data_IF_047199008719
#
_entry.id   IF_047199008719
#
_cell.length_a   1.000
_cell.length_b   1.000
_cell.length_c   1.000
_cell.angle_alpha   90.00
_cell.angle_beta   90.00
_cell.angle_gamma   90.00
#
_symmetry.space_group_name_H-M   'P 1'
#
loop_
_entity.id
_entity.type
_entity.pdbx_description
1 polymer ?
#
# COMPACT_ATOMS: atom_id res chain seq x y z
N UNK A 1 21.01 -2.88 0.14
CA UNK A 1 20.31 -4.12 0.19
C UNK A 1 20.23 -4.49 -0.73
N UNK A 2 19.05 -5.52 -0.04
CA UNK A 2 17.86 -5.74 -1.40
C UNK A 2 16.26 -5.93 -0.56
N UNK A 3 14.96 -5.37 -1.47
CA UNK A 3 13.90 -5.49 -1.24
C UNK A 3 12.94 -6.35 -2.06
N UNK A 4 12.26 -7.19 -2.12
CA UNK A 4 10.76 -7.59 -2.75
C UNK A 4 9.54 -6.71 -2.84
N UNK A 5 10.14 -6.05 -3.78
CA UNK A 5 9.02 -5.27 -4.97
C UNK A 5 8.24 -5.98 -5.89
N UNK A 6 7.02 -5.34 -6.10
CA UNK A 6 5.50 -5.95 -6.64
C UNK A 6 6.01 -5.04 -7.58
N UNK A 7 5.47 -3.51 -7.49
CA UNK A 7 5.64 -2.74 -8.37
C UNK A 7 6.57 -1.44 -8.40
N UNK A 8 6.04 -0.47 -9.09
CA UNK A 8 7.18 0.62 -9.11
C UNK A 8 6.14 1.87 -10.28
N UNK A 9 5.73 2.63 -9.55
CA UNK A 9 4.35 3.25 -10.35
C UNK A 9 5.23 5.34 -10.46
N UNK A 10 5.29 5.08 -11.76
CA UNK A 10 5.77 6.90 -11.60
C UNK A 10 4.31 8.10 -12.55
N UNK A 11 4.38 9.12 -11.78
CA UNK A 11 3.62 9.97 -11.94
C UNK A 11 2.29 9.57 -11.28
N UNK A 12 2.26 9.53 -9.89
CA UNK A 12 1.14 9.35 -8.81
C UNK A 12 0.70 10.50 -8.56
N UNK A 13 -0.42 10.75 -8.19
CA UNK A 13 -0.96 12.08 -8.06
C UNK A 13 -1.49 11.77 -6.72
N UNK A 14 -2.12 10.69 -6.08
CA UNK A 14 -2.91 9.88 -5.04
C UNK A 14 -1.97 9.95 -3.91
N UNK A 15 -0.53 9.19 -3.66
CA UNK A 15 0.49 8.93 -3.28
C UNK A 15 0.68 9.98 -1.84
N UNK A 16 0.23 11.15 -1.67
CA UNK A 16 0.85 12.04 -1.02
C UNK A 16 1.24 13.34 -1.80
N UNK A 17 1.18 14.32 -1.65
CA UNK A 17 1.37 15.95 -2.08
C UNK A 17 2.26 16.01 -3.38
N UNK A 18 2.19 16.90 -4.32
CA UNK A 18 3.15 16.77 -5.72
C UNK A 18 2.65 15.55 -6.58
N UNK A 19 3.58 15.42 -7.81
CA UNK A 19 3.82 14.33 -8.74
C UNK A 19 4.98 13.53 -7.91
N UNK A 20 4.38 12.09 -7.58
CA UNK A 20 4.98 11.11 -7.34
C UNK A 20 5.86 9.46 -7.32
N UNK A 21 6.79 9.30 -7.42
CA UNK A 21 7.03 7.79 -7.80
C UNK A 21 6.58 6.73 -6.71
N UNK A 22 6.17 5.64 -6.47
CA UNK A 22 5.24 5.28 -5.74
C UNK A 22 6.16 3.83 -6.11
N UNK A 23 6.93 3.29 -4.79
CA UNK A 23 7.55 2.48 -4.52
C UNK A 23 6.73 1.07 -3.94
N UNK A 24 5.89 0.00 -4.34
CA UNK A 24 5.55 -0.83 -3.96
C UNK A 24 5.84 -2.21 -3.52
N UNK A 25 6.11 -2.43 -1.80
CA UNK A 25 6.60 -3.26 -1.13
C UNK A 25 5.94 -4.72 -1.15
N UNK A 26 6.32 -5.95 -1.61
CA UNK A 26 5.68 -6.84 -1.29
C UNK A 26 6.05 -7.93 -0.05
N UNK A 27 4.61 -8.26 0.89
CA UNK A 27 5.05 -8.68 2.05
C UNK A 27 3.66 -7.62 3.08
N UNK A 28 2.65 -8.31 3.61
CA UNK A 28 1.90 -7.23 4.32
C UNK A 28 1.33 -8.41 5.71
N UNK A 29 1.32 -7.57 7.15
CA UNK A 29 1.29 -8.36 7.88
C UNK A 29 -0.74 -8.42 8.51
N UNK A 30 -1.47 -7.55 7.48
CA UNK A 30 -2.49 -7.35 7.14
C UNK A 30 -3.66 -7.92 6.45
N UNK A 31 -4.82 -8.35 6.39
CA UNK A 31 -5.63 -9.28 5.65
C UNK A 31 -6.83 -8.58 5.73
N UNK A 32 -6.62 -7.26 4.94
CA UNK A 32 -7.65 -6.37 4.64
C UNK A 32 -8.91 -7.05 3.58
N UNK A 33 -10.10 -6.81 3.93
CA UNK A 33 -11.14 -7.61 3.04
C UNK A 33 -11.26 -7.39 1.55
N UNK A 34 -10.79 -5.47 1.82
CA UNK A 34 -10.81 -4.48 0.59
C UNK A 34 -10.14 -4.21 0.18
N UNK A 35 -8.49 -5.46 0.01
CA UNK A 35 -7.46 -4.71 -0.20
C UNK A 35 -7.23 -4.74 -1.71
N UNK A 36 -6.70 -3.59 -2.12
CA UNK A 36 -6.85 -3.20 -3.08
C UNK A 36 -5.47 -3.83 -4.20
N UNK A 37 -4.41 -4.62 -3.57
CA UNK A 37 -3.11 -5.10 -4.12
C UNK A 37 -3.14 -6.22 -3.25
N UNK A 38 -3.63 -7.36 -2.95
CA UNK A 38 -3.95 -8.77 -2.41
C UNK A 38 -2.19 -9.83 -3.01
N UNK A 39 -2.10 -9.25 -4.17
CA UNK A 39 -0.49 -9.54 -4.51
C UNK A 39 0.82 -9.15 -3.40
N UNK A 40 0.37 -8.11 -2.96
CA UNK A 40 1.17 -7.70 -2.11
C UNK A 40 1.38 -8.72 -0.70
N UNK A 41 0.28 -9.48 -0.33
CA UNK A 41 -0.18 -9.61 0.95
C UNK A 41 0.82 -11.05 1.59
N UNK A 42 1.74 -11.34 0.65
CA UNK A 42 3.03 -12.73 0.80
C UNK A 42 4.06 -12.10 -0.23
N UNK A 43 4.90 -12.18 0.74
CA UNK A 43 6.08 -11.42 0.51
C UNK A 43 7.10 -12.39 0.20
N UNK A 44 6.97 -13.08 -1.08
CA UNK A 44 7.70 -13.93 -1.44
C UNK A 44 6.86 -13.91 -3.12
N UNK A 45 8.02 -14.18 -4.48
CA UNK A 45 7.56 -14.17 -5.38
C UNK A 45 5.44 -14.77 -5.74
N UNK A 46 5.07 -14.27 -6.35
CA UNK A 46 3.86 -15.64 -6.90
C UNK A 46 3.31 -14.94 -8.69
N UNK A 47 3.04 -16.42 -8.99
CA UNK A 47 2.47 -16.23 -10.27
C UNK A 47 1.28 -15.48 -10.64
N UNK A 48 1.10 -15.05 -11.37
CA UNK A 48 -0.54 -13.95 -11.17
C UNK A 48 -0.92 -14.65 -12.87
N UNK A 49 -2.14 -15.26 -12.98
CA UNK A 49 -2.70 -15.21 -14.45
C UNK A 49 -4.08 -14.65 -14.52
N UNK A 50 -4.38 -13.73 -15.08
CA UNK A 50 -5.11 -12.50 -15.85
C UNK A 50 -6.23 -13.76 -16.65
N UNK A 51 -7.27 -14.66 -16.50
CA UNK A 51 -7.95 -15.17 -17.64
C UNK A 51 -8.60 -14.31 -18.40
N UNK A 52 -9.33 -13.19 -18.24
CA UNK A 52 -9.30 -12.30 -19.15
C UNK A 52 -8.91 -11.87 -20.33
N UNK A 53 -7.36 -11.91 -19.87
CA UNK A 53 -6.16 -11.88 -21.22
C UNK A 53 -5.87 -12.38 -21.95
N UNK A 54 -6.41 -13.88 -21.56
CA UNK A 54 -5.75 -15.40 -22.24
C UNK A 54 -6.50 -15.94 -23.47
N UNK A 55 -5.93 -15.57 -24.33
CA UNK A 55 -6.62 -15.81 -25.85
C UNK A 55 -6.57 -17.65 -25.86
N UNK A 56 -6.26 -18.53 -24.76
CA UNK A 56 -6.31 -20.21 -24.73
C UNK A 56 -5.24 -20.62 -26.18
N UNK A 57 -4.27 -19.99 -26.12
CA UNK A 57 -3.41 -20.40 -27.38
C UNK A 57 -2.45 -21.70 -26.52
N UNK A 58 -2.46 -22.04 -25.59
CA UNK A 58 -1.50 -23.27 -25.05
C UNK A 58 0.33 -23.16 -24.85
N UNK A 59 0.45 -21.62 -25.60
CA UNK A 59 2.37 -21.99 -25.18
C UNK A 59 2.65 -21.95 -24.42
N UNK A 60 1.97 -21.16 -23.36
CA UNK A 60 2.42 -21.51 -21.49
C UNK A 60 2.55 -23.04 -20.70
N UNK A 61 1.30 -23.80 -21.17
CA UNK A 61 1.57 -24.94 -21.07
C UNK A 61 2.78 -26.00 -21.61
N UNK A 62 2.66 -25.81 -22.94
CA UNK A 62 3.73 -26.54 -23.92
C UNK A 62 4.96 -26.13 -23.42
N UNK A 63 5.32 -25.20 -23.16
CA UNK A 63 7.10 -24.42 -22.70
C UNK A 63 7.28 -24.42 -21.02
N UNK A 64 5.84 -24.70 -20.15
CA UNK A 64 6.16 -25.23 -18.40
C UNK A 64 6.87 -26.35 -18.54
N UNK A 65 8.27 -26.59 -17.38
CA UNK A 65 8.89 -27.87 -17.70
C UNK A 65 8.00 -28.25 -16.58
N UNK A 66 6.92 -28.05 -15.76
CA UNK A 66 6.20 -29.09 -15.13
C UNK A 66 4.61 -28.92 -15.25
N UNK A 67 4.11 -28.71 -16.51
CA UNK A 67 2.74 -28.55 -16.89
C UNK A 67 2.00 -27.33 -16.59
N UNK A 68 2.08 -26.27 -15.89
CA UNK A 68 1.53 -25.57 -14.83
C UNK A 68 1.15 -26.64 -13.21
N UNK A 69 1.58 -27.31 -13.14
CA UNK A 69 1.78 -28.25 -12.02
C UNK A 69 2.63 -27.76 -11.04
N UNK A 70 2.92 -26.92 -9.69
CA UNK A 70 3.81 -27.15 -8.92
C UNK A 70 4.71 -26.09 -9.10
N UNK A 71 4.84 -25.06 -10.06
CA UNK A 71 4.84 -24.05 -10.30
C UNK A 71 6.72 -23.16 -9.09
N UNK A 72 7.52 -23.51 -10.29
CA UNK A 72 8.74 -23.33 -9.64
C UNK A 72 9.06 -21.44 -9.96
N UNK A 73 8.45 -21.10 -10.23
CA UNK A 73 9.03 -19.56 -10.65
C UNK A 73 9.52 -19.27 -11.57
N UNK A 74 9.76 -20.02 -13.09
CA UNK A 74 10.93 -19.81 -13.85
C UNK A 74 10.72 -18.85 -14.53
N UNK A 75 9.73 -18.47 -15.11
CA UNK A 75 9.07 -17.71 -15.75
C UNK A 75 8.93 -17.82 -17.21
N UNK A 76 9.05 -19.07 -18.05
CA UNK A 76 8.87 -19.57 -19.18
C UNK A 76 7.49 -19.04 -19.60
N UNK A 77 6.48 -19.73 -18.81
CA UNK A 77 4.95 -18.98 -19.44
C UNK A 77 4.76 -17.76 -19.60
N UNK A 78 5.67 -16.71 -18.77
CA UNK A 78 5.44 -15.73 -18.88
C UNK A 78 6.07 -14.53 -20.18
N UNK A 79 7.11 -15.56 -20.76
CA UNK A 79 8.08 -14.91 -21.59
C UNK A 79 6.99 -15.55 -23.13
N UNK A 80 6.64 -16.44 -23.07
CA UNK A 80 5.49 -17.17 -24.32
C UNK A 80 4.44 -16.31 -24.19
N UNK A 81 3.75 -15.89 -23.14
CA UNK A 81 2.93 -15.27 -23.72
C UNK A 81 2.67 -14.17 -24.15
N UNK A 82 1.90 -14.28 -25.47
CA UNK A 82 1.81 -13.37 -26.48
C UNK A 82 1.04 -12.04 -26.23
N UNK A 83 0.34 -11.92 -25.04
CA UNK A 83 -0.76 -11.27 -24.32
C UNK A 83 -0.56 -10.59 -23.10
N UNK A 84 0.48 -11.23 -22.66
CA UNK A 84 0.72 -10.94 -20.87
C UNK A 84 -0.22 -11.44 -20.00
N UNK A 85 -0.83 -12.76 -20.42
CA UNK A 85 -1.76 -13.06 -18.97
C UNK A 85 -1.20 -13.97 -18.22
N UNK A 86 0.02 -14.37 -18.25
CA UNK A 86 0.66 -14.21 -16.85
C UNK A 86 1.95 -13.60 -16.79
N UNK A 87 2.14 -13.33 -15.03
CA UNK A 87 3.20 -12.70 -14.71
C UNK A 87 3.91 -13.36 -13.47
N UNK A 88 4.80 -12.78 -13.36
CA UNK A 88 5.56 -13.49 -11.74
C UNK A 88 5.67 -11.60 -11.14
N UNK A 89 4.80 -11.70 -10.32
CA UNK A 89 4.93 -10.56 -9.38
C UNK A 89 5.52 -10.43 -8.21
N UNK A 90 6.28 -9.64 -7.61
CA UNK A 90 7.63 -9.50 -7.00
C UNK A 90 8.70 -9.95 -7.81
N UNK A 91 9.78 -9.22 -7.26
CA UNK A 91 11.08 -9.28 -7.49
C UNK A 91 11.68 -8.10 -6.93
N UNK A 92 13.59 -9.18 -6.30
CA UNK A 92 14.12 -8.25 -5.54
C UNK A 92 14.69 -7.42 -6.71
N UNK A 93 14.91 -6.33 -5.56
CA UNK A 93 15.55 -4.78 -6.27
C UNK A 93 16.72 -4.47 -5.05
N UNK A 94 17.89 -4.17 -5.95
CA UNK A 94 18.71 -3.45 -4.85
C UNK A 94 18.61 -1.90 -4.55
N UNK A 95 19.30 -1.32 -3.63
CA UNK A 95 18.98 -0.28 -2.81
C UNK A 95 18.99 1.28 -4.59
N UNK A 96 20.84 0.56 -4.86
CA UNK A 96 20.64 1.66 -5.96
C UNK A 96 20.25 1.42 -7.61
N UNK A 97 19.42 0.15 -7.71
CA UNK A 97 18.43 -0.13 -8.78
C UNK A 97 17.56 0.85 -8.33
N UNK A 98 16.76 0.64 -7.32
CA UNK A 98 15.51 1.48 -6.45
C UNK A 98 15.56 2.74 -6.92
N UNK A 99 16.32 3.23 -6.64
CA UNK A 99 16.84 5.04 -6.69
C UNK A 99 17.49 5.54 -7.89
N UNK A 100 17.96 4.12 -9.00
CA UNK A 100 17.69 4.88 -10.11
C UNK A 100 16.25 5.04 -10.69
N UNK A 101 15.47 4.42 -10.34
CA UNK A 101 13.85 4.76 -11.12
C UNK A 101 13.72 5.55 -10.32
N UNK A 102 13.90 5.66 -9.37
CA UNK A 102 13.35 7.60 -8.05
C UNK A 102 13.57 8.40 -9.13
N UNK A 103 15.15 8.62 -9.30
CA UNK A 103 15.78 9.80 -10.06
C UNK A 103 15.69 10.00 -11.48
N UNK A 104 14.87 8.96 -12.11
CA UNK A 104 14.28 9.51 -13.19
C UNK A 104 13.19 10.45 -13.57
N UNK A 105 12.45 10.33 -12.26
CA UNK A 105 11.27 11.59 -11.58
C UNK A 105 11.95 13.05 -11.31
N UNK A 106 12.99 13.61 -11.36
CA UNK A 106 13.75 14.56 -10.02
C UNK A 106 13.25 15.63 -10.57
N UNK A 107 13.51 16.13 -12.58
CA UNK A 107 12.44 17.02 -12.19
C UNK A 107 10.88 17.23 -12.45
N UNK A 108 10.25 16.16 -12.06
CA UNK A 108 8.79 16.23 -12.00
C UNK A 108 9.07 16.85 -10.51
N UNK A 109 9.67 15.80 -9.12
CA UNK A 109 9.50 16.61 -7.81
C UNK A 109 9.81 17.57 -7.99
N UNK A 110 10.61 18.45 -8.39
CA UNK A 110 11.06 19.88 -8.07
C UNK A 110 9.74 20.50 -8.74
N UNK A 111 9.37 20.43 -9.75
CA UNK A 111 8.39 21.51 -9.97
C UNK A 111 6.82 21.51 -9.67
N UNK A 112 6.50 19.97 -9.01
CA UNK A 112 5.14 20.02 -8.34
C UNK A 112 5.46 19.96 -7.02
N UNK A 113 6.56 20.05 -6.10
CA UNK A 113 7.01 19.83 -4.68
C UNK A 113 6.37 18.27 -4.17
N UNK A 114 6.80 17.36 -5.16
CA UNK A 114 6.08 15.96 -5.21
C UNK A 114 7.84 15.51 -4.58
N UNK A 115 8.07 13.91 -4.89
CA UNK A 115 8.72 13.22 -4.38
C UNK A 115 8.98 11.68 -4.51
N UNK A 116 8.85 10.87 -3.63
CA UNK A 116 9.08 9.61 -3.69
C UNK A 116 8.09 8.72 -2.33
N UNK A 117 6.96 7.94 -2.79
CA UNK A 117 6.03 7.06 -1.56
C UNK A 117 6.63 5.73 -1.21
N UNK A 118 7.15 5.44 -0.56
CA UNK A 118 7.23 4.11 0.09
C UNK A 118 5.84 3.48 0.36
N UNK A 119 5.02 2.27 -0.13
CA UNK A 119 3.85 1.83 0.25
C UNK A 119 3.84 0.13 -0.80
N UNK A 120 2.62 -0.03 -0.48
CA UNK A 120 2.78 -1.50 -1.15
C UNK A 120 1.63 -2.62 -0.29
N UNK A 121 1.98 -3.34 0.28
CA UNK A 121 1.93 -4.47 1.41
C UNK A 121 2.16 -3.47 2.91
N UNK A 122 2.83 -3.89 3.33
CA UNK A 122 3.54 -2.97 4.66
C UNK A 122 5.09 -2.72 3.75
N UNK A 123 5.38 -1.54 3.45
CA UNK A 123 6.78 -1.27 3.39
C UNK A 123 7.34 -1.39 4.68
N UNK A 124 7.42 -1.15 5.70
CA UNK A 124 7.95 -1.43 7.36
C UNK A 124 8.49 -2.51 7.64
N UNK A 125 7.73 -3.90 7.07
CA UNK A 125 8.05 -5.04 7.23
C UNK A 125 9.80 -5.06 6.48
N UNK A 126 10.05 -4.34 5.69
CA UNK A 126 11.25 -4.81 5.13
C UNK A 126 12.17 -3.31 5.61
N UNK A 127 12.39 -2.81 6.75
CA UNK A 127 12.74 -1.95 7.34
C UNK A 127 14.29 -1.55 7.62
N UNK A 128 14.96 -2.55 7.02
CA UNK A 128 16.46 -2.45 6.99
C UNK A 128 16.70 -1.68 5.29
N UNK A 129 16.05 -2.30 4.36
CA UNK A 129 16.17 -1.23 3.21
C UNK A 129 15.52 -0.25 3.18
N UNK A 130 13.97 -0.13 3.65
CA UNK A 130 13.88 1.26 3.56
C UNK A 130 14.40 2.18 4.60
N UNK A 131 14.70 1.85 5.44
CA UNK A 131 15.65 2.97 6.17
C UNK A 131 17.21 3.22 5.20
N UNK A 132 17.48 2.24 4.68
CA UNK A 132 18.77 2.23 3.43
C UNK A 132 18.47 3.37 2.39
N UNK A 133 17.33 2.73 1.77
CA UNK A 133 16.42 3.74 0.24
C UNK A 133 16.50 5.54 0.69
N UNK A 134 15.95 5.46 1.77
CA UNK A 134 15.28 6.76 2.08
C UNK A 134 16.43 7.39 2.78
N UNK A 135 17.66 7.18 3.30
CA UNK A 135 19.02 7.77 3.94
C UNK A 135 19.53 8.28 2.10
N UNK A 136 19.18 7.38 1.17
CA UNK A 136 19.77 7.45 -0.05
C UNK A 136 18.74 8.60 -0.92
N UNK A 137 17.31 9.13 -0.74
CA UNK A 137 16.47 9.94 -1.43
C UNK A 137 16.99 11.22 -0.54
N UNK A 138 17.55 11.28 0.85
CA UNK A 138 17.31 12.20 1.42
C UNK A 138 18.88 13.14 1.39
N UNK A 139 19.97 12.25 0.81
CA UNK A 139 21.20 12.70 0.32
C UNK A 139 20.97 13.29 -1.16
N UNK A 140 20.04 12.99 -2.15
CA UNK A 140 19.97 13.32 -3.31
C UNK A 140 18.62 14.37 -3.50
N UNK A 141 18.11 15.03 -2.16
CA UNK A 141 17.18 16.59 -1.82
C UNK A 141 16.28 15.77 -2.37
N UNK A 142 15.76 14.20 -2.30
CA UNK A 142 13.98 13.99 -2.52
C UNK A 142 13.16 14.02 -1.69
N UNK A 143 11.82 14.72 -1.84
CA UNK A 143 10.93 14.55 -0.39
C UNK A 143 10.26 12.90 -0.34
N UNK A 144 10.41 12.45 0.62
CA UNK A 144 10.41 10.96 1.15
C UNK A 144 8.63 10.89 1.56
N UNK A 145 8.11 10.09 1.11
CA UNK A 145 6.85 9.52 2.27
C UNK A 145 6.75 8.59 2.34
N UNK A 146 6.42 7.60 3.77
CA UNK A 146 5.86 6.39 3.92
C UNK A 146 4.27 6.45 4.31
N UNK A 147 4.06 5.48 3.69
CA UNK A 147 2.46 4.79 3.63
C UNK A 147 2.42 3.78 3.92
N UNK A 148 1.96 3.40 4.99
CA UNK A 148 1.88 2.46 6.47
C UNK A 148 0.62 1.96 6.94
N UNK A 149 -0.11 1.59 7.36
CA UNK A 149 -0.66 0.75 8.60
C UNK A 149 -0.59 0.74 9.61
N UNK A 150 0.79 0.94 10.26
CA UNK A 150 1.54 1.02 11.38
C UNK A 150 1.53 -0.17 12.32
N UNK A 151 0.49 -1.59 11.46
CA UNK A 151 1.21 -2.27 12.16
C UNK A 151 2.25 -3.41 12.34
N UNK A 152 3.67 -2.52 13.09
CA UNK A 152 4.96 -3.03 13.44
C UNK A 152 5.41 -2.14 15.25
N UNK A 153 6.49 -2.69 15.11
CA UNK A 153 7.22 -2.41 16.58
C UNK A 153 7.45 -0.72 16.65
N UNK A 154 6.85 0.22 17.03
CA UNK A 154 7.80 1.59 17.22
C UNK A 154 9.41 1.66 16.53
N UNK A 155 9.82 1.20 17.34
CA UNK A 155 11.56 1.11 17.17
C UNK A 155 11.33 1.18 15.65
N UNK A 156 10.70 0.59 14.33
CA UNK A 156 10.64 1.05 13.12
C UNK A 156 10.65 2.09 13.16
N UNK A 157 9.49 2.80 13.31
CA UNK A 157 9.15 4.11 13.27
C UNK A 157 10.26 5.32 13.55
N UNK A 158 10.91 4.59 14.86
CA UNK A 158 12.39 5.82 15.08
C UNK A 158 13.35 5.75 14.34
N UNK A 159 13.75 4.43 13.34
CA UNK A 159 14.66 4.45 12.43
C UNK A 159 14.61 5.47 11.37
N UNK A 160 13.28 5.45 10.72
CA UNK A 160 12.88 5.71 9.82
C UNK A 160 12.42 7.89 9.78
N UNK A 161 12.00 8.10 11.11
CA UNK A 161 11.56 9.45 11.52
C UNK A 161 12.79 10.41 11.09
N UNK A 162 13.89 10.90 11.08
CA UNK A 162 15.22 11.31 10.44
C UNK A 162 14.61 11.76 8.93
N UNK A 163 14.35 10.21 8.28
CA UNK A 163 14.54 10.75 6.40
C UNK A 163 13.15 10.23 6.07
N UNK A 164 12.03 10.40 6.78
CA UNK A 164 10.64 10.65 6.46
C UNK A 164 10.09 12.24 6.29
N UNK A 165 9.55 12.82 5.60
CA UNK A 165 9.47 14.05 5.26
C UNK A 165 7.64 13.81 5.74
N UNK A 166 6.90 12.82 5.22
CA UNK A 166 5.25 13.08 5.19
C UNK A 166 5.39 11.39 5.94
N UNK A 167 4.32 10.98 6.91
CA UNK A 167 3.53 9.93 6.90
C UNK A 167 2.22 9.52 6.17
N UNK A 168 2.00 8.96 5.08
CA UNK A 168 0.61 8.26 5.12
C UNK A 168 0.00 7.18 6.26
N UNK A 169 -0.85 7.59 7.06
CA UNK A 169 -1.12 7.12 8.29
C UNK A 169 -2.58 6.32 7.67
N UNK A 170 -2.64 5.18 7.80
CA UNK A 170 -4.04 4.26 7.59
C UNK A 170 -4.94 4.34 8.76
N UNK A 171 -5.98 4.57 9.44
CA UNK A 171 -6.64 4.29 10.43
C UNK A 171 -7.74 3.79 9.23
N UNK A 172 -7.97 2.14 9.68
CA UNK A 172 -9.11 1.25 8.85
C UNK A 172 -10.12 1.27 9.44
N UNK A 173 -10.03 1.06 10.94
CA UNK A 173 -11.34 1.12 11.64
C UNK A 173 -10.88 1.20 13.05
N UNK A 174 -12.21 1.82 13.81
CA UNK A 174 -11.86 1.92 15.11
C UNK A 174 -11.65 1.28 15.78
N UNK A 175 -13.16 0.27 15.91
CA UNK A 175 -14.01 -0.69 16.63
C UNK A 175 -13.25 -1.87 15.75
N UNK A 176 -12.29 -2.36 17.82
CA UNK A 176 -11.58 -3.30 17.68
C UNK A 176 -11.74 -4.70 16.86
N UNK A 177 -13.39 -5.24 17.63
CA UNK A 177 -13.79 -6.04 16.82
C UNK A 177 -14.04 -6.14 15.20
N UNK A 178 -14.78 -4.98 14.86
CA UNK A 178 -14.66 -4.65 13.23
C UNK A 178 -13.14 -4.95 12.72
N UNK A 179 -12.29 -4.40 13.30
CA UNK A 179 -10.78 -4.44 12.49
C UNK A 179 -10.14 -5.66 12.82
N UNK A 180 -10.42 -6.70 13.77
CA UNK A 180 -9.90 -8.15 13.67
C UNK A 180 -10.51 -8.51 12.76
N UNK A 181 -12.18 -8.70 12.95
CA UNK A 181 -12.96 -9.32 11.54
C UNK A 181 -12.43 -9.44 10.09
N UNK A 182 -12.15 -7.89 9.79
CA UNK A 182 -11.93 -7.42 8.51
C UNK A 182 -10.56 -6.84 8.13
N UNK A 183 -9.31 -6.84 9.10
CA UNK A 183 -7.85 -6.64 8.71
C UNK A 183 -7.30 -7.42 9.25
N UNK A 184 -8.01 -8.36 10.29
CA UNK A 184 -7.22 -9.78 10.98
C UNK A 184 -6.09 -9.52 11.87
N UNK A 185 -6.01 -8.37 12.23
CA UNK A 185 -5.65 -7.79 13.64
C UNK A 185 -5.98 -6.68 14.29
N UNK A 186 -5.80 -6.84 15.68
CA UNK A 186 -6.35 -5.89 16.74
C UNK A 186 -5.45 -4.04 16.11
N UNK A 187 -6.31 -3.65 16.58
CA UNK A 187 -6.16 -1.68 16.43
C UNK A 187 -5.24 -1.53 17.52
N UNK A 188 -4.66 -1.88 18.73
CA UNK A 188 -4.34 -1.30 19.97
C UNK A 188 -2.20 -0.69 19.29
N UNK A 189 -1.77 -1.84 18.65
CA UNK A 189 -0.67 -1.67 18.50
C UNK A 189 -0.80 -0.05 17.36
N UNK A 190 -1.99 -0.32 16.40
CA UNK A 190 -1.94 0.59 14.93
C UNK A 190 -1.88 2.37 15.77
N UNK A 191 -3.00 2.28 16.82
CA UNK A 191 -3.32 3.25 17.77
C UNK A 191 -2.45 3.77 18.52
N UNK A 192 -1.82 3.04 18.98
CA UNK A 192 -0.70 3.44 20.44
C UNK A 192 0.50 4.15 19.22
N UNK A 193 0.76 3.47 17.87
CA UNK A 193 1.79 3.72 16.97
C UNK A 193 1.60 5.29 16.47
N UNK A 194 0.11 5.20 16.15
CA UNK A 194 -0.37 6.81 15.73
C UNK A 194 -0.15 7.55 16.41
N UNK A 195 -0.60 7.54 17.82
CA UNK A 195 -0.41 8.76 19.47
C UNK A 195 1.40 9.32 19.75
N UNK A 196 2.33 8.32 19.26
CA UNK A 196 4.06 8.53 19.38
C UNK A 196 4.33 9.02 18.20
N UNK A 197 3.43 8.71 16.69
CA UNK A 197 3.68 9.13 15.55
C UNK A 197 3.62 11.10 15.69
N UNK A 198 2.13 11.27 16.51
CA UNK A 198 1.41 12.38 16.00
C UNK A 198 2.26 13.27 17.72
N UNK A 199 2.93 12.93 18.55
CA UNK A 199 3.26 13.51 19.48
C UNK A 199 5.01 13.99 18.89
N UNK A 200 5.68 13.37 17.90
CA UNK A 200 6.71 13.43 17.15
C UNK A 200 7.16 14.94 15.83
N UNK A 201 6.08 15.75 16.36
CA UNK A 201 5.72 16.73 15.15
C UNK A 201 6.14 16.77 13.69
N UNK A 202 5.67 14.76 13.64
CA UNK A 202 6.02 15.06 11.87
C UNK A 202 4.71 15.30 10.96
N UNK A 203 4.85 15.58 10.12
CA UNK A 203 3.60 16.08 8.62
C UNK A 203 3.18 14.18 9.17
N UNK A 204 1.67 14.66 9.17
CA UNK A 204 1.61 13.08 9.43
C UNK A 204 -0.35 13.49 8.64
N UNK A 205 -0.63 13.02 7.25
CA UNK A 205 -1.92 12.33 6.91
C UNK A 205 -2.83 11.39 7.29
N UNK A 206 -3.59 11.44 7.78
CA UNK A 206 -4.20 10.43 8.06
C UNK A 206 -5.35 9.79 6.63
N UNK A 207 -5.23 8.54 6.33
CA UNK A 207 -6.02 8.20 5.26
C UNK A 207 -7.40 7.23 6.55
N UNK A 208 -8.49 7.02 5.38
CA UNK A 208 -9.91 6.43 6.33
C UNK A 208 -10.17 6.05 5.01
N UNK A 209 -9.53 4.54 4.97
CA UNK A 209 -10.99 3.62 3.88
C UNK A 209 -12.15 4.06 4.09
N UNK A 210 -13.19 4.09 3.16
CA UNK A 210 -14.92 4.08 3.69
C UNK A 210 -15.05 2.92 3.19
N UNK A 211 -15.68 2.35 3.80
CA UNK A 211 -16.10 0.57 3.34
C UNK A 211 -17.60 0.48 4.05
N UNK A 212 -18.64 1.18 2.60
CA UNK A 212 -19.94 0.59 3.29
C UNK A 212 -20.17 -0.72 4.39
N UNK A 213 -20.79 -0.39 5.16
CA UNK A 213 -21.55 -1.77 6.09
C UNK A 213 -20.22 -2.15 7.17
N UNK A 214 -19.13 -1.67 6.95
CA UNK A 214 -17.84 -2.06 8.09
C UNK A 214 -17.69 -0.63 8.88
N UNK A 215 -17.25 0.72 8.40
CA UNK A 215 -16.51 1.90 9.21
C UNK A 215 -17.57 2.98 8.41
N UNK A 216 -18.30 2.68 7.46
CA UNK A 216 -19.03 4.21 7.03
C UNK A 216 -20.34 4.80 7.70
N UNK A 217 -20.01 4.68 9.27
CA UNK A 217 -21.10 5.68 10.17
C UNK A 217 -20.61 7.00 11.00
N UNK A 218 -21.30 8.13 10.84
CA UNK A 218 -21.17 8.91 11.98
C UNK A 218 -20.47 8.76 13.14
N UNK A 219 -21.04 8.22 13.85
CA UNK A 219 -20.17 7.43 15.31
C UNK A 219 -18.79 6.91 15.20
N UNK A 220 -18.40 5.68 13.93
CA UNK A 220 -16.88 5.62 13.50
C UNK A 220 -16.31 7.00 13.53
N UNK A 221 -16.52 7.91 12.88
CA UNK A 221 -15.97 8.93 12.21
C UNK A 221 -15.55 9.74 13.76
N UNK A 222 -16.59 10.08 14.16
CA UNK A 222 -16.81 10.84 15.52
C UNK A 222 -15.86 10.60 16.54
N UNK A 223 -15.64 9.14 16.83
CA UNK A 223 -15.16 8.40 17.49
C UNK A 223 -13.08 8.44 17.33
N UNK A 224 -12.88 8.47 15.76
CA UNK A 224 -11.65 8.32 15.25
C UNK A 224 -11.08 10.02 15.23
N UNK A 225 -12.51 10.82 15.22
CA UNK A 225 -12.15 12.84 15.55
C UNK A 225 -11.66 12.87 16.91
N UNK A 226 -12.56 12.71 18.16
CA UNK A 226 -12.48 12.47 19.07
C UNK A 226 -10.92 11.85 19.53
N UNK A 227 -10.08 10.75 19.08
CA UNK A 227 -8.92 9.84 19.38
C UNK A 227 -7.83 11.17 18.92
N UNK A 228 -8.01 11.60 17.16
CA UNK A 228 -7.01 12.52 16.66
C UNK A 228 -6.87 13.82 17.51
N UNK A 229 -8.40 14.18 18.47
CA UNK A 229 -8.18 15.20 18.80
C UNK A 229 -7.36 15.35 20.57
N UNK A 230 -7.55 14.11 20.95
CA UNK A 230 -7.11 13.74 22.10
C UNK A 230 -5.04 13.47 22.06
N UNK A 231 -4.74 12.69 20.93
CA UNK A 231 -3.56 12.45 20.71
C UNK A 231 -2.76 13.82 20.08
N UNK A 232 -3.21 14.62 18.99
CA UNK A 232 -2.37 15.67 18.40
C UNK A 232 -3.54 16.17 17.22
N UNK A 233 -2.51 16.79 16.27
CA UNK A 233 -3.44 17.21 15.24
C UNK A 233 -2.80 16.87 13.80
N UNK A 234 -3.21 15.68 12.97
CA UNK A 234 -2.38 15.76 11.70
C UNK A 234 -2.65 17.03 10.46
N UNK A 235 -1.66 16.77 9.96
CA UNK A 235 -1.57 18.15 8.41
C UNK A 235 -3.04 17.84 8.15
N UNK A 236 -3.40 16.55 7.85
CA UNK A 236 -4.49 16.48 6.71
C UNK A 236 -5.16 15.12 7.00
N UNK A 237 -6.51 14.93 7.24
CA UNK A 237 -7.28 14.03 7.05
C UNK A 237 -8.38 13.79 5.99
N UNK A 238 -7.98 12.39 5.48
CA UNK A 238 -8.69 12.17 3.76
C UNK A 238 -9.30 10.52 4.11
N UNK A 239 -10.68 11.31 3.67
CA UNK A 239 -11.78 9.91 3.39
C UNK A 239 -11.72 9.19 2.28
N UNK A 240 -11.05 8.06 2.12
CA UNK A 240 -10.88 7.45 0.73
C UNK A 240 -12.02 6.34 0.76
N UNK A 241 -12.66 6.95 -0.85
CA UNK A 241 -13.76 6.02 -0.66
C UNK A 241 -13.32 4.50 -1.23
N UNK A 242 -14.45 3.74 -1.20
CA UNK A 242 -13.72 2.21 -1.85
C UNK A 242 -14.33 1.99 -2.83
N UNK A 243 -13.46 1.34 -3.84
CA UNK A 243 -13.83 1.20 -4.96
C UNK A 243 -13.20 -0.52 -5.69
N UNK A 244 -14.20 -0.91 -6.86
CA UNK A 244 -13.69 -1.99 -6.38
C UNK A 244 -12.85 -3.02 -7.87
N UNK A 245 -12.33 -1.73 -7.76
CA UNK A 245 -11.10 -1.91 -9.02
C UNK A 245 -10.31 -3.08 -9.01
N UNK A 246 -9.83 -2.96 -7.84
CA UNK A 246 -8.93 -4.37 -7.53
C UNK A 246 -9.30 -5.71 -7.34
N UNK A 247 -10.82 -6.14 -7.74
CA UNK A 247 -11.19 -7.39 -7.42
C UNK A 247 -10.83 -8.09 -7.86
N UNK A 248 -10.73 -7.58 -9.60
CA UNK A 248 -9.85 -8.56 -10.52
C UNK A 248 -8.73 -9.20 -10.01
N UNK A 249 -7.88 -8.86 -9.32
CA UNK A 249 -6.52 -8.98 -9.28
C UNK A 249 -6.98 -10.78 -8.30
N UNK A 250 -7.98 -10.39 -7.38
CA UNK A 250 -7.96 -11.75 -6.20
C UNK A 250 -8.20 -12.84 -7.39
N UNK A 251 -9.06 -12.78 -8.79
CA UNK A 251 -9.24 -13.94 -9.16
C UNK A 251 -7.81 -14.57 -10.05
N UNK A 252 -7.54 -12.78 -10.59
CA UNK A 252 -6.14 -13.70 -11.06
C UNK A 252 -4.75 -14.66 -10.42
N UNK A 253 -5.12 -14.20 -8.99
CA UNK A 253 -4.30 -15.07 -7.72
C UNK A 253 -4.77 -16.37 -7.46
N UNK A 254 -5.99 -16.71 -7.74
CA UNK A 254 -6.73 -18.06 -7.58
C UNK A 254 -7.46 -17.65 -6.02
N UNK A 255 -8.19 -16.48 -5.90
CA UNK A 255 -8.58 -16.17 -4.44
C UNK A 255 -10.02 -15.87 -4.71
N UNK A 256 -10.95 -15.34 -3.65
CA UNK A 256 -12.15 -15.40 -3.77
C UNK A 256 -11.78 -13.71 -2.89
N UNK A 257 -12.39 -12.84 -3.58
CA UNK A 257 -12.63 -10.96 -3.33
C UNK A 257 -13.98 -11.31 -2.45
N UNK A 258 -13.76 -10.15 -1.26
CA UNK A 258 -15.10 -9.57 -0.38
C UNK A 258 -15.61 -8.47 -1.90
N UNK A 259 -16.99 -8.60 -1.30
CA UNK A 259 -17.65 -7.28 -2.31
C UNK A 259 -18.06 -6.21 -1.59
N UNK A 260 -17.96 -5.50 -1.69
CA UNK A 260 -18.38 -3.99 -0.76
C UNK A 260 -19.40 -3.29 -1.83
N UNK A 261 -20.17 -2.60 -1.48
CA UNK A 261 -21.05 -1.03 -2.28
C UNK A 261 -19.98 -0.09 -2.20
N UNK A 262 -19.73 -0.14 -3.76
CA UNK A 262 -19.35 2.02 -3.67
C UNK A 262 -20.05 2.64 -2.37
N UNK A 263 -19.31 3.90 -1.42
CA UNK A 263 -20.08 4.70 -0.42
C UNK A 263 -20.81 5.89 -1.71
N UNK A 264 -22.15 6.02 -1.76
CA UNK A 264 -22.75 7.04 -2.24
C UNK A 264 -21.63 8.56 -1.74
N UNK A 265 -22.33 9.69 -3.01
CA UNK A 265 -21.64 11.17 -2.55
C UNK A 265 -22.30 11.41 -0.94
N UNK A 266 -23.52 11.66 -0.70
CA UNK A 266 -24.00 12.31 0.33
C UNK A 266 -23.69 11.86 1.62
N UNK A 267 -23.26 10.00 1.52
CA UNK A 267 -22.75 9.59 3.00
C UNK A 267 -21.50 10.19 3.06
N UNK A 268 -20.24 10.41 1.72
CA UNK A 268 -19.17 10.66 1.98
C UNK A 268 -19.06 12.23 2.53
N UNK A 269 -19.91 13.24 1.81
CA UNK A 269 -20.61 14.16 2.35
C UNK A 269 -20.82 14.50 3.62
N UNK A 270 -21.23 13.55 4.12
CA UNK A 270 -21.94 13.46 5.75
C UNK A 270 -20.67 13.29 6.30
N UNK A 271 -19.90 12.11 5.85
CA UNK A 271 -18.38 12.04 6.97
C UNK A 271 -17.70 12.92 7.19
N UNK A 272 -17.36 13.45 5.71
CA UNK A 272 -16.67 14.57 5.38
C UNK A 272 -16.94 15.60 6.43
N UNK A 273 -17.79 15.62 6.75
CA UNK A 273 -17.90 17.17 7.33
C UNK A 273 -18.04 17.01 9.34
N UNK A 274 -17.56 15.40 9.88
CA UNK A 274 -17.85 15.12 10.81
C UNK A 274 -15.63 15.79 11.38
N UNK A 275 -14.92 16.10 10.20
CA UNK A 275 -13.84 16.61 10.55
C UNK A 275 -13.45 17.92 10.13
N UNK A 276 -14.28 18.75 9.56
CA UNK A 276 -14.90 20.15 9.42
C UNK A 276 -15.06 20.72 10.88
#
# INVERSE_FOLDING_TARGET
MKAMIFDIERNSYVDGPGIRTTVFFKGCNLRCAWCHNPESQIGTPQMIFYKNKCIGCGKCKEKCPVALENCTLCGRCTVYCPVDAREICGKEYSTAEVLKEILKDSTLYETSGGGVTFSGGECMLQIDFLEEILKECKRNGINTAVDTAGHVPFESFQRILPYTDLFLYDVKCFDNEKHKRYIGVDNALILENLRKLLDSRRRIWIRIPIIPSVNDTVEEMQTIRQFLNDCGHPEKIELLPYHAMGEHKYAALNQTAYRFSVPDKEKLSQLNNVFQ
#
